data_IF_426440410569
#
_entry.id   IF_426440410569
#
_cell.length_a   1.000
_cell.length_b   1.000
_cell.length_c   1.000
_cell.angle_alpha   90.00
_cell.angle_beta   90.00
_cell.angle_gamma   90.00
#
_symmetry.space_group_name_H-M   'P 1'
#
loop_
_entity.id
_entity.type
_entity.pdbx_description
1 polymer ?
#
# COMPACT_ATOMS: atom_id res chain seq x y z
N UNK A 1 0.29 8.08 12.71
CA UNK A 1 -0.21 9.08 11.56
C UNK A 1 0.25 10.57 12.18
N UNK A 2 0.94 11.17 13.61
CA UNK A 2 1.70 11.94 13.35
C UNK A 2 2.70 12.72 12.68
N UNK A 3 3.82 11.85 12.54
CA UNK A 3 4.70 11.84 11.76
C UNK A 3 4.17 12.01 10.22
N UNK A 4 3.47 11.39 9.55
CA UNK A 4 3.45 11.51 8.34
C UNK A 4 2.27 12.92 8.11
N UNK A 5 1.51 13.80 9.00
CA UNK A 5 1.30 14.85 8.89
C UNK A 5 2.47 16.13 9.28
N UNK A 6 3.26 15.84 9.99
CA UNK A 6 4.49 16.55 10.19
C UNK A 6 5.12 16.75 8.89
N UNK A 7 4.94 15.59 8.02
CA UNK A 7 5.89 15.53 6.67
C UNK A 7 5.28 16.28 5.52
N UNK A 8 3.63 16.41 6.23
CA UNK A 8 2.77 16.84 4.76
C UNK A 8 2.06 15.80 4.01
N UNK A 9 2.52 14.42 4.35
CA UNK A 9 1.59 13.37 3.24
C UNK A 9 0.33 13.10 3.68
N UNK A 10 -0.16 13.74 5.33
CA UNK A 10 -1.62 13.58 4.99
C UNK A 10 -2.12 15.27 6.28
N UNK A 11 -3.31 15.09 6.17
CA UNK A 11 -3.84 16.58 6.75
C UNK A 11 -5.08 15.74 7.49
N UNK A 12 -5.10 16.06 8.56
CA UNK A 12 -6.16 15.87 9.85
C UNK A 12 -7.40 17.28 9.86
N UNK A 13 -8.41 16.84 10.24
CA UNK A 13 -9.51 17.83 10.36
C UNK A 13 -10.20 16.91 11.16
N UNK A 14 -11.34 17.97 11.73
CA UNK A 14 -12.49 17.51 12.74
C UNK A 14 -13.44 16.74 12.03
N UNK A 15 -14.20 15.67 12.19
CA UNK A 15 -15.42 15.40 11.27
C UNK A 15 -16.58 16.08 11.49
N UNK A 16 -17.38 16.22 10.24
CA UNK A 16 -18.42 17.09 10.29
C UNK A 16 -19.36 16.87 11.24
N UNK A 17 -19.54 15.57 11.75
CA UNK A 17 -20.67 15.07 12.15
C UNK A 17 -20.70 14.54 13.58
N UNK A 18 -19.34 14.38 14.31
CA UNK A 18 -19.30 14.52 15.49
C UNK A 18 -17.23 15.01 15.57
N UNK A 19 -17.72 16.11 16.14
CA UNK A 19 -15.99 16.99 16.70
C UNK A 19 -15.75 16.15 17.32
N UNK A 20 -15.45 15.06 17.93
CA UNK A 20 -14.76 13.92 18.80
C UNK A 20 -13.59 12.97 18.09
N UNK A 21 -14.24 13.03 16.97
CA UNK A 21 -13.55 12.00 15.43
C UNK A 21 -12.21 12.83 14.52
N UNK A 22 -11.75 12.33 14.51
CA UNK A 22 -10.58 12.78 13.65
C UNK A 22 -10.81 12.54 12.35
N UNK A 23 -10.69 13.02 10.64
CA UNK A 23 -10.47 12.59 10.17
C UNK A 23 -9.09 12.93 9.11
N UNK A 24 -8.49 11.90 8.40
CA UNK A 24 -7.13 11.94 8.49
C UNK A 24 -7.55 11.49 6.72
N UNK A 25 -6.81 12.80 6.18
CA UNK A 25 -7.04 12.60 4.81
C UNK A 25 -5.15 12.69 4.03
N UNK A 26 -4.84 11.92 2.61
CA UNK A 26 -4.22 11.74 1.77
C UNK A 26 -3.56 13.35 1.64
N UNK A 27 -2.70 14.08 1.38
CA UNK A 27 -2.37 14.83 0.69
C UNK A 27 -2.01 14.49 -0.86
N UNK A 28 -1.74 15.72 -1.86
CA UNK A 28 -1.44 15.16 -3.23
C UNK A 28 0.23 14.31 -2.97
N UNK A 29 1.01 15.27 -1.88
CA UNK A 29 2.59 14.90 -1.69
C UNK A 29 2.00 13.80 -1.45
N UNK A 30 1.37 12.87 -0.48
CA UNK A 30 1.11 11.45 -0.04
C UNK A 30 1.14 10.47 -1.08
N UNK A 31 0.12 11.29 -1.91
CA UNK A 31 -0.71 10.10 -3.09
C UNK A 31 0.66 9.93 -3.93
N UNK A 32 1.56 11.19 -4.16
CA UNK A 32 2.67 10.77 -4.83
C UNK A 32 4.16 10.00 -4.28
N UNK A 33 3.82 9.89 -2.73
CA UNK A 33 5.03 9.24 -2.04
C UNK A 33 4.42 7.64 -2.34
N UNK A 34 3.09 7.24 -2.25
CA UNK A 34 2.89 6.02 -2.16
C UNK A 34 2.76 5.25 -3.49
N UNK A 35 2.45 6.24 -5.20
CA UNK A 35 2.60 5.71 -5.85
C UNK A 35 4.01 5.40 -6.32
N UNK A 36 4.88 6.23 -5.57
CA UNK A 36 6.25 5.71 -5.90
C UNK A 36 6.80 4.53 -5.23
N UNK A 37 6.23 4.62 -3.94
CA UNK A 37 6.60 2.81 -2.95
C UNK A 37 6.11 2.18 -3.98
N UNK A 38 4.35 2.20 -3.99
CA UNK A 38 3.91 0.61 -5.52
C UNK A 38 5.09 0.70 -6.92
N UNK A 39 5.43 1.81 -7.46
CA UNK A 39 6.05 1.71 -8.45
C UNK A 39 7.76 0.71 -7.82
N UNK A 40 8.10 1.13 -6.81
CA UNK A 40 9.46 0.75 -6.24
C UNK A 40 9.36 -0.87 -6.25
N UNK A 41 8.30 -1.15 -5.53
CA UNK A 41 7.79 -2.53 -5.12
C UNK A 41 7.37 -3.46 -6.36
N UNK A 42 6.30 -3.20 -6.99
CA UNK A 42 6.90 -3.69 -8.43
C UNK A 42 8.03 -4.53 -9.26
N UNK A 43 8.43 -2.81 -9.34
CA UNK A 43 9.79 -3.44 -9.76
C UNK A 43 10.93 -4.09 -9.07
N UNK A 44 11.11 -4.16 -8.00
CA UNK A 44 11.42 -5.13 -7.00
C UNK A 44 11.01 -6.66 -7.42
N UNK A 45 9.95 -6.99 -7.22
CA UNK A 45 9.06 -7.85 -7.85
C UNK A 45 9.34 -8.63 -8.95
N UNK A 46 9.43 -7.65 -9.87
CA UNK A 46 9.63 -8.20 -11.25
C UNK A 46 11.54 -8.39 -11.35
N UNK A 47 12.22 -8.08 -10.79
CA UNK A 47 13.47 -8.64 -10.77
C UNK A 47 13.56 -10.19 -9.65
N UNK A 48 13.05 -9.99 -8.75
CA UNK A 48 12.84 -11.70 -8.26
C UNK A 48 12.34 -12.56 -9.40
N UNK A 49 11.24 -12.18 -9.98
CA UNK A 49 10.20 -12.60 -10.96
C UNK A 49 11.68 -13.49 -12.01
N UNK A 50 11.87 -12.54 -12.04
CA UNK A 50 13.05 -12.55 -13.42
C UNK A 50 14.13 -13.76 -13.15
N UNK A 51 14.35 -14.46 -11.96
CA UNK A 51 15.50 -14.93 -11.53
C UNK A 51 14.31 -16.43 -11.33
N UNK A 52 13.42 -17.15 -11.65
CA UNK A 52 12.42 -17.73 -11.64
C UNK A 52 12.08 -18.02 -12.74
N UNK A 53 12.24 -19.73 -12.84
CA UNK A 53 11.55 -20.62 -14.26
C UNK A 53 10.01 -19.97 -14.10
N UNK A 54 9.48 -20.51 -15.69
CA UNK A 54 8.07 -20.66 -15.76
C UNK A 54 7.13 -21.05 -14.44
N UNK A 55 7.52 -22.35 -14.27
CA UNK A 55 6.65 -23.43 -13.21
C UNK A 55 6.65 -22.72 -12.24
N UNK A 56 7.99 -22.11 -11.44
CA UNK A 56 7.92 -21.37 -10.17
C UNK A 56 7.72 -20.33 -10.35
N UNK A 57 7.45 -19.51 -11.41
CA UNK A 57 6.61 -17.68 -11.16
C UNK A 57 5.29 -18.60 -11.19
N UNK A 58 4.31 -19.55 -11.86
CA UNK A 58 3.27 -19.95 -11.67
C UNK A 58 2.86 -20.61 -10.20
N UNK A 59 3.40 -21.39 -9.50
CA UNK A 59 3.79 -21.58 -8.44
C UNK A 59 3.44 -20.57 -7.00
N UNK A 60 4.23 -19.90 -7.01
CA UNK A 60 4.74 -18.49 -6.54
C UNK A 60 3.18 -17.66 -6.92
N UNK A 61 2.67 -17.52 -7.85
CA UNK A 61 1.04 -16.59 -7.86
C UNK A 61 -0.06 -17.62 -7.28
N UNK A 62 0.30 -18.94 -6.90
CA UNK A 62 -0.77 -19.66 -6.73
C UNK A 62 -0.48 -19.65 -5.38
N UNK A 63 0.12 -19.95 -4.54
CA UNK A 63 0.53 -19.36 -3.38
C UNK A 63 0.49 -17.70 -2.66
N UNK A 64 0.91 -16.95 -3.44
CA UNK A 64 0.37 -15.18 -3.07
C UNK A 64 -1.11 -15.49 -3.39
N UNK A 65 -2.27 -16.06 -3.98
CA UNK A 65 -3.44 -15.72 -4.42
C UNK A 65 -4.08 -16.13 -3.39
N UNK A 66 -3.85 -17.49 -2.44
CA UNK A 66 -4.24 -17.88 -1.47
C UNK A 66 -4.18 -17.14 -0.26
N UNK A 67 -2.68 -16.82 0.03
CA UNK A 67 -2.56 -15.79 0.93
C UNK A 67 -3.57 -14.17 1.02
N UNK A 68 -3.50 -13.91 -0.23
CA UNK A 68 -4.25 -12.50 -0.75
C UNK A 68 -5.48 -13.06 0.05
N UNK A 69 -6.17 -13.97 -0.89
CA UNK A 69 -7.53 -13.78 -0.35
C UNK A 69 -7.64 -14.55 1.37
N UNK A 70 -6.53 -14.75 2.04
CA UNK A 70 -6.94 -15.24 3.61
C UNK A 70 -6.76 -13.59 3.93
N UNK A 71 -6.21 -13.10 3.36
CA UNK A 71 -5.98 -11.34 4.24
C UNK A 71 -7.54 -10.74 4.00
N UNK A 72 -8.10 -10.67 3.18
CA UNK A 72 -9.34 -10.16 2.16
C UNK A 72 -10.48 -10.58 3.21
N UNK A 73 -10.38 -11.79 3.17
CA UNK A 73 -11.71 -12.02 4.31
C UNK A 73 -11.54 -11.72 5.68
N UNK A 74 -10.31 -10.98 6.43
CA UNK A 74 -10.90 -10.62 7.74
C UNK A 74 -10.69 -9.19 7.51
#
# INVERSE_FOLDING_TARGET
>A
VARLQNLGYVVRSVAPEDRRKVMVCITQKGTALVRRIREEMVGNLMKIMGHLSPGEQKAWLQIYSKIYNYCQAK
#
